data_IF_233678153654
#
_entry.id   IF_233678153654
#
_cell.length_a   1.000
_cell.length_b   1.000
_cell.length_c   1.000
_cell.angle_alpha   90.00
_cell.angle_beta   90.00
_cell.angle_gamma   90.00
#
_symmetry.space_group_name_H-M   'P 1'
#
loop_
_entity.id
_entity.type
_entity.pdbx_description
1 polymer ?
#
# COMPACT_ATOMS: atom_id res chain seq x y z
N UNK A 1 36.99 17.79 -47.17
CA UNK A 1 37.06 18.95 -46.39
C UNK A 1 37.91 18.88 -45.17
N UNK A 2 39.08 17.93 -44.90
CA UNK A 2 39.60 17.86 -43.13
C UNK A 2 41.39 17.76 -43.96
N UNK A 3 41.61 18.34 -43.98
CA UNK A 3 43.24 18.31 -44.25
C UNK A 3 43.89 19.97 -43.98
N UNK A 4 43.11 21.27 -43.70
CA UNK A 4 43.68 22.64 -43.76
C UNK A 4 43.45 22.88 -42.69
N UNK A 5 43.68 22.57 -41.30
CA UNK A 5 43.68 23.22 -40.03
C UNK A 5 45.08 22.53 -39.49
N UNK A 6 46.45 22.39 -39.76
CA UNK A 6 47.14 21.98 -39.12
C UNK A 6 48.25 22.13 -39.75
N UNK A 7 48.53 23.68 -39.91
CA UNK A 7 49.80 24.29 -39.65
C UNK A 7 49.79 26.21 -39.36
N UNK A 8 49.63 26.19 -38.25
CA UNK A 8 50.40 27.03 -37.66
C UNK A 8 50.33 26.87 -36.23
N UNK A 9 51.40 27.08 -34.99
CA UNK A 9 51.53 27.58 -33.64
C UNK A 9 50.53 28.05 -33.38
N UNK A 10 49.32 27.85 -33.19
CA UNK A 10 48.16 29.06 -32.47
C UNK A 10 48.57 29.02 -31.54
N UNK A 11 48.58 30.53 -30.81
CA UNK A 11 49.02 30.65 -29.52
C UNK A 11 47.84 30.39 -28.23
N UNK A 12 46.99 29.51 -28.97
CA UNK A 12 46.26 29.20 -27.64
C UNK A 12 45.65 28.14 -27.90
N UNK A 13 46.19 26.80 -27.43
CA UNK A 13 45.51 25.21 -28.20
C UNK A 13 44.62 24.65 -27.10
N UNK A 14 43.39 24.88 -26.92
CA UNK A 14 42.07 24.97 -26.16
C UNK A 14 41.04 24.13 -26.77
N UNK A 15 41.10 23.73 -28.02
CA UNK A 15 40.04 23.65 -28.61
C UNK A 15 39.03 21.79 -28.22
N UNK A 16 40.29 21.03 -28.00
CA UNK A 16 40.34 19.34 -27.49
C UNK A 16 39.87 19.59 -26.18
N UNK A 17 39.97 20.22 -25.55
CA UNK A 17 39.50 19.87 -23.70
C UNK A 17 38.17 20.72 -23.77
N UNK A 18 37.46 21.95 -24.53
CA UNK A 18 36.32 22.14 -23.88
C UNK A 18 35.32 21.27 -24.80
N UNK A 19 35.61 20.33 -25.57
CA UNK A 19 34.75 19.42 -26.64
C UNK A 19 35.05 17.96 -25.49
N UNK A 20 35.96 17.67 -25.02
CA UNK A 20 36.73 16.64 -24.14
C UNK A 20 35.34 16.44 -22.71
N UNK A 21 35.39 18.19 -22.05
CA UNK A 21 34.28 18.48 -21.54
C UNK A 21 32.86 18.64 -21.90
N UNK A 22 32.30 18.69 -23.06
CA UNK A 22 31.38 18.67 -23.44
C UNK A 22 30.54 17.05 -23.65
N UNK A 23 31.82 16.31 -23.80
CA UNK A 23 31.65 14.95 -23.67
C UNK A 23 31.35 14.31 -22.34
N UNK A 24 32.46 14.90 -21.72
CA UNK A 24 32.05 14.16 -20.42
C UNK A 24 31.04 14.97 -19.31
N UNK A 25 30.49 16.60 -19.59
CA UNK A 25 29.27 17.18 -18.75
C UNK A 25 27.83 16.07 -19.63
N UNK A 26 27.68 15.37 -20.97
CA UNK A 26 26.90 14.47 -21.53
C UNK A 26 26.61 13.41 -20.94
N UNK A 27 27.81 12.89 -20.67
CA UNK A 27 28.55 11.34 -19.83
C UNK A 27 27.37 11.38 -18.40
N UNK A 28 27.72 12.61 -18.26
CA UNK A 28 27.07 12.67 -16.71
C UNK A 28 25.51 13.10 -16.01
N UNK A 29 25.40 13.11 -17.50
CA UNK A 29 24.30 13.73 -17.71
C UNK A 29 23.36 12.04 -18.22
N UNK A 30 23.35 10.68 -17.58
CA UNK A 30 22.89 9.71 -17.32
C UNK A 30 21.43 10.15 -16.84
N UNK A 31 20.92 10.47 -17.30
CA UNK A 31 19.08 10.25 -17.18
C UNK A 31 18.78 9.22 -17.12
N UNK A 32 18.54 7.97 -16.23
CA UNK A 32 18.01 7.14 -16.12
C UNK A 32 16.57 7.38 -16.93
N UNK A 33 16.23 6.68 -17.89
CA UNK A 33 14.99 7.33 -18.50
C UNK A 33 13.61 6.45 -17.90
N UNK A 34 13.37 7.30 -16.73
CA UNK A 34 12.33 6.44 -15.95
C UNK A 34 11.43 6.17 -17.14
N UNK A 35 10.97 4.92 -16.86
CA UNK A 35 9.94 3.93 -17.23
C UNK A 35 8.35 5.03 -17.38
N UNK A 36 7.36 5.27 -18.47
CA UNK A 36 6.75 5.37 -17.89
C UNK A 36 5.63 4.90 -19.45
N UNK A 37 4.37 5.60 -19.29
CA UNK A 37 3.14 4.92 -20.00
C UNK A 37 2.77 3.71 -19.88
N UNK A 38 3.21 3.19 -18.44
CA UNK A 38 1.76 2.26 -17.39
C UNK A 38 2.89 0.95 -17.36
N UNK A 39 4.49 1.35 -17.89
CA UNK A 39 5.24 0.08 -18.00
C UNK A 39 5.83 -0.26 -17.13
N UNK A 40 5.81 0.89 -15.87
CA UNK A 40 7.07 0.98 -14.80
C UNK A 40 6.46 -0.21 -13.91
N UNK A 41 7.52 -0.92 -13.29
CA UNK A 41 7.22 -2.14 -12.47
C UNK A 41 8.23 -1.73 -10.94
N UNK A 42 7.43 -2.57 -10.28
CA UNK A 42 7.58 -2.08 -8.70
C UNK A 42 9.11 -2.14 -8.58
N UNK A 43 9.35 -1.03 -7.89
CA UNK A 43 10.54 -0.22 -7.47
C UNK A 43 11.45 0.71 -8.31
N UNK A 44 10.89 0.49 -9.56
CA UNK A 44 10.76 1.64 -10.65
C UNK A 44 10.16 2.62 -10.25
N UNK A 45 11.33 3.61 -10.53
CA UNK A 45 10.72 5.48 -10.26
C UNK A 45 9.89 5.78 -11.44
N UNK A 46 9.29 6.12 -10.59
CA UNK A 46 7.79 6.82 -11.34
C UNK A 46 7.39 8.61 -10.92
N UNK A 47 6.96 9.78 -11.73
CA UNK A 47 6.59 10.64 -11.70
C UNK A 47 5.17 10.88 -11.51
N UNK A 48 4.31 9.94 -11.92
CA UNK A 48 2.77 9.86 -12.16
C UNK A 48 2.52 8.53 -11.93
N UNK A 49 0.55 8.49 -11.59
CA UNK A 49 0.40 7.27 -11.63
C UNK A 49 -0.03 6.42 -12.61
N UNK A 50 0.19 6.97 -13.57
CA UNK A 50 0.15 6.56 -15.32
C UNK A 50 1.58 5.68 -15.70
N UNK A 51 2.56 6.23 -15.02
CA UNK A 51 3.84 5.62 -15.29
C UNK A 51 3.78 4.05 -14.93
N UNK A 52 3.22 3.76 -13.73
CA UNK A 52 3.45 2.80 -13.52
C UNK A 52 1.92 1.64 -14.09
N UNK A 53 2.91 -0.15 -13.87
CA UNK A 53 1.89 -0.87 -15.01
C UNK A 53 0.50 -1.15 -14.06
N UNK A 54 -0.24 -1.75 -14.47
CA UNK A 54 -1.53 -1.94 -14.09
C UNK A 54 -1.50 -2.78 -12.31
N UNK A 55 -2.56 -2.33 -11.63
CA UNK A 55 -2.53 -3.01 -10.26
C UNK A 55 -1.28 -2.09 -9.42
N UNK A 56 -0.18 -1.44 -9.91
CA UNK A 56 0.87 -0.56 -9.19
C UNK A 56 0.33 0.84 -9.07
N UNK A 57 1.28 1.89 -7.85
CA UNK A 57 0.49 2.90 -7.35
C UNK A 57 2.17 3.65 -7.54
N UNK A 58 2.07 5.01 -7.72
CA UNK A 58 3.30 5.84 -7.79
C UNK A 58 3.27 6.27 -6.14
N UNK A 59 4.08 5.75 -5.44
CA UNK A 59 4.47 6.23 -3.99
C UNK A 59 5.83 6.19 -3.75
N UNK A 60 5.69 7.06 -1.99
CA UNK A 60 7.17 7.15 -2.03
C UNK A 60 7.14 6.64 -0.02
N UNK A 61 8.13 6.25 0.47
CA UNK A 61 8.79 6.08 1.94
C UNK A 61 9.11 7.11 2.08
N UNK A 62 9.02 8.43 3.02
CA UNK A 62 10.48 8.78 3.21
C UNK A 62 10.13 8.56 4.79
N UNK A 63 9.59 7.59 6.14
CA UNK A 63 10.06 7.36 6.78
C UNK A 63 11.44 6.55 6.66
N UNK A 64 11.30 6.12 5.67
CA UNK A 64 12.66 4.95 5.77
C UNK A 64 14.16 5.95 4.67
N UNK A 65 13.80 7.01 4.86
CA UNK A 65 14.62 8.23 3.35
C UNK A 65 14.39 7.67 2.23
N UNK A 66 13.48 6.95 1.26
CA UNK A 66 13.23 7.13 0.51
C UNK A 66 11.99 7.40 -0.28
N UNK A 67 13.10 9.08 -0.62
CA UNK A 67 11.51 10.20 -1.09
C UNK A 67 11.33 10.55 -2.58
N UNK A 68 12.37 9.48 -3.08
CA UNK A 68 12.25 9.37 -4.84
C UNK A 68 10.87 8.41 -5.04
N UNK A 69 9.59 8.77 -5.67
CA UNK A 69 8.37 7.81 -5.88
C UNK A 69 9.12 6.61 -6.42
N UNK A 70 8.65 5.52 -6.60
CA UNK A 70 8.78 4.17 -6.98
C UNK A 70 7.49 3.90 -7.25
N UNK A 71 7.34 2.74 -8.21
CA UNK A 71 6.03 2.00 -8.21
C UNK A 71 5.72 0.50 -7.32
N UNK A 72 4.61 0.89 -6.38
CA UNK A 72 4.42 0.23 -5.43
C UNK A 72 3.43 -0.60 -5.70
N UNK A 73 3.21 -1.87 -4.96
CA UNK A 73 1.67 -2.78 -5.31
C UNK A 73 0.44 -1.76 -4.92
N UNK A 74 -0.47 -1.77 -5.70
CA UNK A 74 -2.05 -0.83 -4.83
C UNK A 74 -2.92 -1.80 -5.42
N UNK A 75 -2.78 -3.49 -5.65
CA UNK A 75 -3.67 -4.32 -5.64
C UNK A 75 -3.52 -5.71 -5.00
N UNK A 76 -4.67 -6.14 -4.56
CA UNK A 76 -4.11 -7.75 -4.05
C UNK A 76 -4.42 -8.73 -5.19
N UNK A 77 -3.57 -9.69 -5.02
CA UNK A 77 -3.66 -10.95 -6.21
C UNK A 77 -5.20 -11.78 -5.31
N UNK A 78 -6.40 -11.74 -6.34
CA UNK A 78 -7.64 -12.45 -5.61
C UNK A 78 -7.24 -14.00 -5.50
N UNK A 79 -6.84 -14.80 -4.34
CA UNK A 79 -6.47 -16.01 -4.18
C UNK A 79 -7.47 -17.44 -4.88
N UNK A 80 -8.75 -16.61 -4.48
CA UNK A 80 -9.58 -17.85 -5.07
C UNK A 80 -9.81 -17.94 -6.71
N UNK A 81 -9.45 -17.30 -7.57
CA UNK A 81 -9.21 -17.15 -9.02
C UNK A 81 -7.72 -18.11 -9.18
N UNK A 82 -6.79 -18.23 -8.48
CA UNK A 82 -5.97 -19.41 -8.55
C UNK A 82 -5.59 -20.29 -7.90
N UNK A 83 -6.27 -21.00 -6.81
CA UNK A 83 -6.24 -21.75 -5.74
C UNK A 83 -7.97 -21.84 -5.32
N UNK A 84 -9.17 -22.53 -5.74
CA UNK A 84 -10.28 -22.34 -5.66
C UNK A 84 -10.72 -23.37 -4.83
N UNK A 85 -11.89 -23.63 -4.01
CA UNK A 85 -12.60 -24.89 -3.86
C UNK A 85 -11.85 -25.41 -2.41
N UNK A 86 -11.45 -24.37 -1.33
CA UNK A 86 -11.15 -24.90 -0.19
C UNK A 86 -11.60 -23.90 1.06
N UNK A 87 -12.03 -24.52 1.87
CA UNK A 87 -12.36 -23.89 2.91
C UNK A 87 -12.30 -21.81 3.36
N UNK A 88 -13.42 -21.40 3.77
CA UNK A 88 -12.85 -20.19 3.74
C UNK A 88 -11.88 -20.05 4.79
N UNK A 89 -11.73 -20.40 5.81
CA UNK A 89 -10.54 -20.40 6.85
C UNK A 89 -9.40 -20.93 6.44
N UNK A 90 -8.73 -21.17 4.93
CA UNK A 90 -7.68 -21.69 4.81
C UNK A 90 -6.86 -20.32 4.03
N UNK A 91 -7.64 -19.19 3.86
CA UNK A 91 -7.52 -17.78 2.98
C UNK A 91 -7.13 -16.78 4.01
N UNK A 92 -5.64 -15.47 3.65
CA UNK A 92 -5.74 -14.98 4.18
C UNK A 92 -6.25 -13.85 3.35
N UNK A 93 -6.49 -13.08 3.58
CA UNK A 93 -7.38 -11.57 3.46
C UNK A 93 -7.24 -10.50 4.25
N UNK A 94 -7.02 -9.22 3.84
CA UNK A 94 -6.43 -8.09 3.85
C UNK A 94 -7.73 -7.00 4.67
N UNK A 95 -7.35 -6.45 5.64
CA UNK A 95 -8.14 -6.08 6.29
C UNK A 95 -7.97 -4.79 6.72
N UNK A 96 -9.01 -3.34 6.49
CA UNK A 96 -8.51 -2.66 6.89
C UNK A 96 -9.22 -1.90 8.40
N UNK A 97 -8.04 -1.32 8.96
CA UNK A 97 -8.77 -0.78 9.98
C UNK A 97 -9.40 0.52 10.19
N UNK A 98 -10.88 0.72 10.65
CA UNK A 98 -11.45 1.90 10.83
C UNK A 98 -11.39 2.40 9.22
N UNK A 99 -12.15 1.43 8.96
CA UNK A 99 -12.11 1.65 6.94
C UNK A 99 -12.85 2.57 6.39
N UNK A 100 -13.99 3.48 7.25
CA UNK A 100 -14.38 4.92 7.18
C UNK A 100 -13.93 6.29 7.28
N UNK A 101 -12.97 5.44 7.97
CA UNK A 101 -12.08 6.86 8.49
C UNK A 101 -10.91 7.39 8.16
N UNK A 102 -11.25 8.36 6.48
CA UNK A 102 -10.45 8.51 5.43
C UNK A 102 -10.02 9.94 5.56
N UNK A 103 -9.09 9.85 5.06
CA UNK A 103 -8.07 10.93 5.53
C UNK A 103 -8.69 12.39 4.63
N UNK A 104 -9.02 13.31 4.80
CA UNK A 104 -9.56 14.67 4.23
C UNK A 104 -11.53 14.65 3.93
N UNK A 105 -11.80 13.46 4.35
CA UNK A 105 -13.74 13.04 4.59
C UNK A 105 -13.85 14.21 5.07
N UNK A 106 -15.28 15.37 4.43
CA UNK A 106 -15.68 16.33 4.76
C UNK A 106 -16.39 15.95 6.56
N UNK A 107 -15.92 17.02 7.28
CA UNK A 107 -16.48 16.89 8.39
C UNK A 107 -18.06 17.00 8.83
N UNK A 108 -18.52 17.07 9.98
CA UNK A 108 -20.44 17.67 9.69
C UNK A 108 -20.25 19.53 10.15
N UNK A 109 -21.19 19.90 9.36
CA UNK A 109 -21.39 21.22 8.74
C UNK A 109 -20.74 22.03 10.47
N UNK A 110 -20.37 22.88 10.39
CA UNK A 110 -19.92 23.71 11.27
C UNK A 110 -19.15 23.34 12.41
N UNK A 111 -18.37 22.02 12.22
CA UNK A 111 -17.69 21.32 12.90
C UNK A 111 -16.33 21.13 12.92
N UNK A 112 -15.12 21.65 13.25
CA UNK A 112 -13.75 21.09 13.36
C UNK A 112 -13.57 19.17 13.46
N UNK A 113 -13.63 18.39 12.43
CA UNK A 113 -13.20 17.23 13.14
C UNK A 113 -11.63 16.56 14.16
N UNK A 114 -11.58 16.48 15.14
CA UNK A 114 -10.41 15.93 16.00
C UNK A 114 -10.65 14.36 16.38
N UNK A 115 -10.13 14.12 15.36
CA UNK A 115 -9.89 12.53 15.47
C UNK A 115 -8.53 12.00 14.49
N UNK A 116 -8.24 10.56 15.15
CA UNK A 116 -7.05 10.00 13.78
C UNK A 116 -7.99 9.44 12.64
N UNK A 117 -6.74 9.39 11.49
CA UNK A 117 -7.74 8.91 10.12
C UNK A 117 -6.97 7.52 10.26
N UNK A 118 -7.24 6.49 9.52
CA UNK A 118 -7.19 5.18 9.40
C UNK A 118 -6.57 4.90 7.44
N UNK A 119 -7.34 5.40 6.89
CA UNK A 119 -7.19 5.39 5.38
C UNK A 119 -7.03 6.46 4.79
N UNK A 120 -6.87 6.19 3.50
CA UNK A 120 -6.89 6.98 2.13
C UNK A 120 -7.99 7.21 1.02
N UNK A 121 -8.32 6.22 1.05
CA UNK A 121 -9.66 4.93 0.00
C UNK A 121 -10.61 5.57 0.40
N UNK A 122 -11.50 5.41 -0.71
CA UNK A 122 -13.47 4.83 -0.07
C UNK A 122 -13.20 3.27 0.24
N UNK A 123 -14.32 2.88 0.94
CA UNK A 123 -14.09 1.89 1.29
C UNK A 123 -14.81 1.04 -0.09
N UNK A 124 -15.44 1.73 -1.19
CA UNK A 124 -15.21 1.55 -2.65
C UNK A 124 -14.19 0.70 -3.09
N UNK A 125 -13.39 2.24 -2.89
CA UNK A 125 -11.53 1.61 -3.64
C UNK A 125 -11.02 0.34 -2.70
N UNK A 126 -10.79 0.59 -1.45
CA UNK A 126 -10.33 -0.46 -0.53
C UNK A 126 -11.05 -1.88 -1.28
N UNK A 127 -11.55 -2.17 -1.57
CA UNK A 127 -12.88 -3.37 -1.62
C UNK A 127 -12.43 -3.34 -3.51
N UNK A 128 -12.10 -2.41 -4.04
CA UNK A 128 -11.58 -2.88 -5.32
C UNK A 128 -10.26 -2.80 -5.45
N UNK A 129 -9.37 -2.97 -4.46
CA UNK A 129 -7.66 -2.78 -4.79
C UNK A 129 -7.99 -3.90 -3.96
N UNK A 130 -8.88 -4.88 -2.88
CA UNK A 130 -8.59 -6.42 -3.01
C UNK A 130 -8.67 -6.58 -1.49
N UNK A 131 -8.99 -5.71 -0.65
CA UNK A 131 -9.58 -5.71 0.87
C UNK A 131 -10.92 -6.93 0.76
N UNK A 132 -10.90 -7.21 1.88
CA UNK A 132 -11.66 -8.21 1.53
C UNK A 132 -12.54 -8.03 3.86
N UNK A 133 -11.91 -7.71 4.50
CA UNK A 133 -12.11 -6.99 5.55
C UNK A 133 -12.49 -5.83 5.81
N UNK A 134 -13.48 -5.18 6.57
CA UNK A 134 -13.38 -4.55 6.68
C UNK A 134 -13.63 -4.16 8.25
N UNK A 135 -13.02 -3.21 9.26
CA UNK A 135 -13.47 -3.19 10.74
C UNK A 135 -14.00 -1.95 10.51
N UNK A 136 -14.91 -1.56 11.82
CA UNK A 136 -16.60 -0.84 11.85
C UNK A 136 -16.63 -0.18 13.17
N UNK A 137 -15.96 0.89 14.07
CA UNK A 137 -17.03 1.27 15.22
C UNK A 137 -18.43 2.04 14.48
N UNK A 138 -19.07 1.48 15.56
CA UNK A 138 -20.32 1.72 15.06
C UNK A 138 -20.92 1.79 16.68
N UNK A 139 -21.58 3.26 16.13
CA UNK A 139 -22.47 3.94 16.97
C UNK A 139 -23.93 4.22 17.53
N UNK A 140 -24.65 4.30 18.28
CA UNK A 140 -26.01 5.15 18.35
C UNK A 140 -25.47 6.91 18.57
N UNK A 141 -25.99 7.48 17.64
CA UNK A 141 -25.50 8.65 17.38
C UNK A 141 -26.78 9.67 16.56
N UNK A 142 -27.26 10.91 16.98
CA UNK A 142 -28.12 11.80 16.33
C UNK A 142 -29.48 11.01 15.65
N UNK A 143 -29.89 9.85 16.46
CA UNK A 143 -31.35 8.84 16.16
C UNK A 143 -30.64 8.12 15.22
N UNK A 144 -29.63 7.78 15.12
CA UNK A 144 -29.14 6.97 13.96
C UNK A 144 -27.93 5.94 14.45
N UNK A 145 -27.75 4.91 13.38
CA UNK A 145 -26.03 4.38 13.41
C UNK A 145 -25.23 4.94 12.44
N UNK A 146 -24.22 5.39 13.17
CA UNK A 146 -22.69 6.64 13.12
C UNK A 146 -21.48 5.40 12.64
N UNK A 147 -20.74 5.77 12.29
CA UNK A 147 -19.51 5.37 11.50
C UNK A 147 -18.78 6.40 13.02
N UNK A 148 -17.64 6.52 14.06
CA UNK A 148 -17.18 7.29 14.75
C UNK A 148 -15.82 6.62 14.63
N UNK A 149 -14.71 7.67 14.78
CA UNK A 149 -13.38 7.42 15.70
C UNK A 149 -13.26 7.83 16.76
N UNK A 150 -14.07 7.35 17.84
CA UNK A 150 -14.35 8.16 19.24
C UNK A 150 -13.50 7.25 20.63
N UNK A 151 -14.75 8.21 21.46
CA UNK A 151 -13.74 7.13 23.05
C UNK A 151 -14.66 6.88 23.91
N UNK A 152 -14.63 5.94 24.61
CA UNK A 152 -16.06 5.64 26.23
C UNK A 152 -17.19 5.47 25.50
N UNK A 153 -17.05 4.45 24.38
CA UNK A 153 -18.07 4.23 24.00
C UNK A 153 -19.24 5.44 23.47
N UNK A 154 -18.52 5.96 23.48
CA UNK A 154 -19.76 7.10 22.68
C UNK A 154 -19.60 8.03 21.57
N UNK A 155 -20.34 8.57 20.65
CA UNK A 155 -20.01 9.15 19.31
C UNK A 155 -19.94 10.88 19.80
N UNK A 156 -19.28 11.26 19.10
CA UNK A 156 -19.64 13.14 19.23
C UNK A 156 -19.32 13.86 17.96
N UNK A 157 -20.15 14.57 18.08
CA UNK A 157 -19.84 15.68 16.55
C UNK A 157 -18.60 15.87 16.25
N UNK A 158 -17.68 15.74 16.90
CA UNK A 158 -16.12 16.12 16.21
C UNK A 158 -14.99 14.42 16.22
N UNK A 159 -15.39 13.66 16.26
CA UNK A 159 -15.54 12.48 16.20
C UNK A 159 -16.10 11.49 14.78
N UNK A 160 -17.34 12.23 14.78
CA UNK A 160 -18.12 11.60 13.46
C UNK A 160 -17.87 11.84 12.59
N UNK A 161 -18.09 10.52 11.57
CA UNK A 161 -17.79 10.52 10.41
C UNK A 161 -18.79 10.55 9.27
N UNK A 162 -19.60 9.42 9.01
CA UNK A 162 -20.80 9.62 8.51
C UNK A 162 -22.06 8.45 9.21
N UNK A 163 -23.36 8.81 8.90
CA UNK A 163 -24.02 7.47 8.78
C UNK A 163 -23.82 6.27 8.35
N UNK A 164 -23.54 4.90 8.88
CA UNK A 164 -23.12 3.73 8.71
C UNK A 164 -23.37 3.06 7.61
N UNK A 165 -24.86 3.70 7.44
CA UNK A 165 -25.72 2.88 5.92
C UNK A 165 -24.63 2.99 4.94
N UNK A 166 -24.25 4.42 4.63
CA UNK A 166 -23.87 4.73 3.59
C UNK A 166 -22.34 3.80 3.16
N UNK A 167 -21.31 3.77 4.05
CA UNK A 167 -20.41 2.58 3.95
C UNK A 167 -21.40 1.16 3.66
N UNK A 168 -22.17 0.75 4.36
CA UNK A 168 -22.57 -0.17 4.16
C UNK A 168 -23.21 -0.58 2.51
N UNK A 169 -23.71 0.65 1.87
CA UNK A 169 -24.17 0.96 0.57
C UNK A 169 -23.20 0.90 -0.19
N UNK A 170 -22.18 0.84 -0.06
CA UNK A 170 -20.76 0.63 -0.84
C UNK A 170 -20.15 -0.44 -1.28
N UNK A 171 -20.58 -1.46 0.57
CA UNK A 171 -20.10 -3.10 0.90
C UNK A 171 -21.12 -3.11 -0.57
N UNK A 172 -22.44 -3.57 -0.52
CA UNK A 172 -23.82 -4.03 -1.02
C UNK A 172 -23.40 -3.58 -2.17
N UNK A 173 -23.21 -2.47 -3.01
CA UNK A 173 -22.56 -1.79 -4.22
C UNK A 173 -21.94 -2.93 -4.74
N UNK A 174 -20.59 -3.13 -4.12
CA UNK A 174 -19.26 -3.87 -4.57
C UNK A 174 -19.68 -5.32 -4.68
N UNK A 175 -20.79 -5.67 -3.63
CA UNK A 175 -21.18 -7.15 -3.47
C UNK A 175 -22.01 -7.84 -4.76
N UNK A 176 -22.78 -6.81 -5.69
CA UNK A 176 -23.71 -6.69 -6.47
C UNK A 176 -23.28 -6.89 -8.02
N UNK A 177 -21.80 -5.88 -8.10
CA UNK A 177 -21.16 -5.69 -9.34
C UNK A 177 -20.07 -7.31 -8.70
N UNK A 178 -20.14 -7.85 -7.68
CA UNK A 178 -18.66 -8.70 -7.99
C UNK A 178 -19.20 -10.22 -6.96
N UNK A 179 -20.06 -10.66 -8.32
CA UNK A 179 -21.01 -11.88 -7.56
C UNK A 179 -19.97 -13.65 -7.18
N UNK A 180 -18.53 -13.33 -7.37
CA UNK A 180 -18.06 -14.45 -6.66
C UNK A 180 -17.11 -13.87 -5.40
N UNK A 181 -17.31 -12.69 -4.94
CA UNK A 181 -16.38 -12.22 -3.83
C UNK A 181 -17.24 -12.41 -2.99
N UNK A 182 -16.85 -12.39 -1.70
CA UNK A 182 -17.09 -12.54 -0.10
C UNK A 182 -16.38 -11.36 0.67
N UNK A 183 -17.40 -10.32 1.66
CA UNK A 183 -16.59 -9.28 2.45
C UNK A 183 -16.50 -9.91 3.73
N UNK A 184 -16.28 -9.66 5.09
CA UNK A 184 -16.30 -9.50 5.67
C UNK A 184 -16.34 -8.25 6.71
N UNK A 185 -17.14 -8.15 8.00
CA UNK A 185 -17.20 -6.90 8.52
C UNK A 185 -17.25 -7.40 10.21
N UNK A 186 -16.45 -6.78 10.47
CA UNK A 186 -16.05 -6.54 11.83
C UNK A 186 -16.42 -5.60 13.19
N UNK A 187 -17.02 -5.69 13.81
CA UNK A 187 -17.66 -4.42 14.31
C UNK A 187 -17.19 -3.96 15.75
N UNK A 188 -16.80 -2.99 16.19
CA UNK A 188 -16.66 -2.45 17.27
C UNK A 188 -17.86 -2.16 17.75
N UNK A 189 -18.51 -2.30 18.56
CA UNK A 189 -20.22 -2.18 18.62
C UNK A 189 -20.76 -1.49 20.00
N UNK A 190 -20.62 -0.10 19.74
CA UNK A 190 -21.89 0.55 20.16
C UNK A 190 -23.28 1.23 20.16
N UNK A 191 -23.46 0.03 19.65
CA UNK A 191 -24.77 0.30 19.00
C UNK A 191 -26.03 -0.78 20.55
N UNK A 192 -26.54 0.47 21.03
CA UNK A 192 -27.68 0.14 21.62
C UNK A 192 -29.32 0.20 21.72
N UNK A 193 -29.20 0.86 20.48
CA UNK A 193 -30.66 0.56 19.87
C UNK A 193 -30.82 -1.11 19.37
N UNK A 194 -32.06 -1.36 20.07
CA UNK A 194 -32.45 -2.96 19.53
C UNK A 194 -33.09 -3.09 18.54
N UNK A 195 -32.20 -3.98 17.90
CA UNK A 195 -32.44 -4.71 16.89
C UNK A 195 -31.53 -3.75 15.60
N UNK A 196 -30.77 -2.58 16.13
CA UNK A 196 -30.26 -1.42 15.18
C UNK A 196 -29.59 -2.38 14.06
N UNK A 197 -28.57 -3.01 14.62
CA UNK A 197 -27.93 -3.39 14.19
C UNK A 197 -27.99 -4.17 12.29
N UNK A 198 -29.15 -5.24 12.60
CA UNK A 198 -29.87 -6.35 11.99
C UNK A 198 -30.70 -5.40 10.75
N UNK A 199 -31.59 -4.09 11.25
CA UNK A 199 -32.33 -3.53 10.63
C UNK A 199 -31.27 -2.37 9.47
N UNK A 200 -30.15 -1.78 10.35
CA UNK A 200 -29.18 -1.33 9.41
C UNK A 200 -28.69 -2.06 7.84
N UNK A 201 -28.14 -3.26 8.23
CA UNK A 201 -27.42 -4.09 7.73
C UNK A 201 -28.72 -4.66 5.93
N UNK A 202 -29.98 -4.65 6.74
CA UNK A 202 -31.46 -4.96 6.06
C UNK A 202 -31.87 -3.58 5.07
N UNK A 203 -31.39 -2.60 5.49
CA UNK A 203 -31.70 -1.47 5.15
C UNK A 203 -30.72 -0.65 3.88
N UNK A 204 -29.77 -1.29 4.34
CA UNK A 204 -28.21 -1.40 3.25
C UNK A 204 -28.69 -2.68 1.83
N UNK A 205 -29.91 -3.28 2.18
CA UNK A 205 -29.89 -4.32 1.16
C UNK A 205 -28.77 -5.56 1.11
N UNK A 206 -27.74 -5.80 1.91
CA UNK A 206 -27.42 -6.67 2.84
C UNK A 206 -27.41 -8.05 3.08
N UNK A 207 -28.65 -8.40 3.78
CA UNK A 207 -29.42 -9.40 4.22
C UNK A 207 -29.26 -10.91 3.58
N UNK A 208 -29.27 -10.15 2.23
CA UNK A 208 -29.60 -11.42 0.95
C UNK A 208 -28.13 -12.07 1.09
N UNK A 209 -26.99 -11.69 1.72
CA UNK A 209 -25.74 -12.09 1.84
C UNK A 209 -25.31 -12.30 2.71
N UNK A 210 -25.70 -12.71 3.92
CA UNK A 210 -25.78 -12.59 5.10
C UNK A 210 -25.02 -14.54 5.37
N UNK A 211 -23.96 -14.79 5.63
CA UNK A 211 -23.55 -16.29 6.50
C UNK A 211 -24.10 -16.65 7.67
N UNK A 212 -25.37 -17.71 7.83
CA UNK A 212 -25.84 -17.23 8.83
C UNK A 212 -24.87 -18.13 10.61
N UNK A 213 -25.48 -17.26 11.06
CA UNK A 213 -24.63 -18.22 12.55
C UNK A 213 -24.89 -19.91 12.90
N UNK A 214 -26.21 -20.11 11.86
CA UNK A 214 -26.02 -21.82 12.36
C UNK A 214 -24.96 -22.72 11.58
N UNK A 215 -24.73 -22.18 10.71
CA UNK A 215 -23.50 -22.42 10.02
C UNK A 215 -22.09 -22.24 9.94
N UNK A 216 -22.49 -21.29 10.93
CA UNK A 216 -20.46 -20.81 11.72
C UNK A 216 -19.93 -22.27 11.86
N UNK A 217 -18.59 -22.97 11.82
CA UNK A 217 -18.17 -23.79 12.36
C UNK A 217 -17.48 -23.91 13.66
N UNK A 218 -17.46 -24.70 14.61
CA UNK A 218 -17.47 -24.55 16.27
C UNK A 218 -16.13 -25.94 16.70
N UNK A 219 -15.69 -25.15 17.40
CA UNK A 219 -14.07 -25.66 17.82
C UNK A 219 -13.38 -25.96 16.65
N UNK A 220 -13.04 -24.77 16.08
CA UNK A 220 -11.50 -25.13 14.99
C UNK A 220 -12.38 -25.84 13.92
N UNK A 221 -13.31 -26.50 13.86
CA UNK A 221 -13.27 -27.14 11.69
C UNK A 221 -13.75 -25.97 11.26
N UNK A 222 -13.48 -26.55 10.38
CA UNK A 222 -13.16 -25.74 8.77
C UNK A 222 -14.37 -25.65 8.29
N UNK A 223 -14.66 -23.75 8.01
CA UNK A 223 -15.34 -23.49 7.21
C UNK A 223 -15.96 -23.88 5.96
N UNK A 224 -17.43 -24.01 5.57
CA UNK A 224 -17.59 -24.65 4.34
C UNK A 224 -16.67 -23.67 3.22
N UNK A 225 -16.78 -24.42 1.75
CA UNK A 225 -15.80 -23.85 0.82
C UNK A 225 -16.35 -22.69 0.29
N UNK A 226 -15.47 -21.96 0.00
CA UNK A 226 -15.22 -20.73 -0.30
C UNK A 226 -16.89 -21.00 -1.59
N UNK A 227 -16.58 -21.99 -3.14
CA UNK A 227 -17.40 -22.27 -3.63
C UNK A 227 -19.07 -22.20 -3.28
N UNK A 228 -18.90 -23.19 -2.48
CA UNK A 228 -20.31 -23.25 -1.82
C UNK A 228 -20.66 -22.42 -0.86
N UNK A 229 -20.15 -21.49 -0.50
CA UNK A 229 -20.61 -19.97 0.02
C UNK A 229 -20.92 -19.17 -1.05
N UNK A 230 -20.35 -19.22 -2.18
CA UNK A 230 -20.84 -18.11 -3.13
C UNK A 230 -22.08 -18.79 -3.74
N UNK A 231 -21.77 -20.15 -3.82
CA UNK A 231 -23.12 -20.90 -4.91
C UNK A 231 -24.67 -20.53 -3.82
N UNK A 232 -24.32 -20.56 -2.67
CA UNK A 232 -25.36 -20.12 -1.68
C UNK A 232 -25.60 -18.50 -1.44
N UNK A 233 -25.24 -18.09 -2.21
CA UNK A 233 -25.38 -16.52 -2.13
C UNK A 233 -24.55 -16.03 -0.19
N UNK A 234 -23.99 -16.99 0.25
CA UNK A 234 -23.66 -16.65 1.76
C UNK A 234 -22.04 -15.76 1.68
N UNK A 235 -22.20 -14.30 1.05
CA UNK A 235 -21.03 -13.81 0.84
C UNK A 235 -20.35 -12.43 1.41
N UNK A 236 -21.36 -12.60 2.83
CA UNK A 236 -21.20 -11.68 3.83
C UNK A 236 -21.15 -12.21 5.39
N UNK A 237 -20.01 -12.30 5.72
CA UNK A 237 -19.63 -12.43 7.01
C UNK A 237 -19.59 -11.36 8.21
N UNK A 238 -20.35 -11.26 9.36
CA UNK A 238 -20.53 -10.63 10.11
C UNK A 238 -20.19 -10.63 11.47
N UNK A 239 -19.04 -9.80 12.12
CA UNK A 239 -18.80 -10.08 13.72
C UNK A 239 -19.20 -8.94 14.32
N UNK A 240 -19.45 -9.10 15.47
CA UNK A 240 -19.54 -7.96 16.43
C UNK A 240 -18.35 -8.11 18.15
N UNK A 241 -18.34 -7.44 18.30
CA UNK A 241 -17.87 -7.48 19.70
C UNK A 241 -18.83 -7.56 20.98
N UNK A 242 -19.86 -7.30 20.97
CA UNK A 242 -20.88 -7.41 22.01
C UNK A 242 -21.68 -8.64 21.76
N UNK A 243 -21.39 -9.61 23.28
CA UNK A 243 -22.18 -10.46 23.02
C UNK A 243 -23.00 -10.86 22.60
N UNK A 244 -24.04 -9.81 23.70
CA UNK A 244 -25.42 -9.84 22.89
C UNK A 244 -26.12 -9.99 22.16
N UNK A 245 -25.32 -9.38 21.06
CA UNK A 245 -26.05 -8.92 19.74
C UNK A 245 -26.33 -10.89 18.89
N UNK A 246 -25.48 -12.01 19.09
CA UNK A 246 -25.61 -13.28 18.80
C UNK A 246 -26.84 -13.87 19.62
N UNK A 247 -27.43 -13.35 20.52
CA UNK A 247 -28.43 -14.41 20.97
C UNK A 247 -29.37 -13.23 20.75
N UNK A 248 -29.58 -11.55 20.39
CA UNK A 248 -30.49 -10.86 20.39
C UNK A 248 -30.78 -10.77 18.95
N UNK A 249 -29.87 -10.46 17.98
CA UNK A 249 -29.51 -10.08 16.98
C UNK A 249 -29.36 -11.00 15.73
N UNK A 250 -28.44 -12.47 16.45
CA UNK A 250 -28.09 -13.32 14.97
C UNK A 250 -26.77 -12.92 14.82
N UNK A 251 -25.87 -12.28 15.15
CA UNK A 251 -24.72 -11.79 14.83
C UNK A 251 -23.47 -11.90 15.56
N UNK A 252 -22.81 -12.98 14.65
CA UNK A 252 -21.68 -13.56 15.30
C UNK A 252 -20.63 -12.90 16.32
N UNK A 253 -20.33 -13.81 18.05
CA UNK A 253 -19.12 -12.78 18.83
C UNK A 253 -18.27 -13.15 18.74
N UNK A 254 -17.90 -12.16 17.95
CA UNK A 254 -16.18 -12.48 17.49
C UNK A 254 -15.31 -13.51 18.11
N UNK A 255 -15.25 -13.58 19.65
CA UNK A 255 -14.54 -13.52 20.49
C UNK A 255 -14.91 -15.40 20.23
N UNK A 256 -15.98 -15.69 20.41
CA UNK A 256 -16.06 -17.19 19.91
C UNK A 256 -15.69 -17.86 18.84
N UNK A 257 -15.02 -16.75 17.35
CA UNK A 257 -15.38 -17.72 16.59
C UNK A 257 -13.68 -17.29 15.98
N UNK A 258 -13.03 -16.34 16.27
CA UNK A 258 -11.88 -16.04 15.64
C UNK A 258 -10.76 -15.88 17.34
N UNK A 259 -9.17 -16.06 17.18
CA UNK A 259 -8.19 -15.97 18.10
C UNK A 259 -8.01 -13.98 17.30
N UNK A 260 -7.58 -13.36 18.34
CA UNK A 260 -6.82 -12.12 17.94
C UNK A 260 -5.91 -11.59 19.20
N UNK A 261 -4.43 -10.99 18.12
CA UNK A 261 -3.79 -10.11 18.53
C UNK A 261 -4.31 -9.20 19.50
N UNK A 262 -2.84 -8.50 20.03
CA UNK A 262 -3.50 -7.45 21.12
C UNK A 262 -3.50 -6.08 19.56
N UNK A 263 -4.40 -5.32 20.25
CA UNK A 263 -3.99 -3.94 18.92
C UNK A 263 -3.28 -2.79 19.33
N UNK A 264 -2.90 -1.63 18.74
CA UNK A 264 -2.15 -0.84 19.18
C UNK A 264 -0.20 -1.24 18.94
N UNK A 265 0.12 -0.20 19.86
CA UNK A 265 1.55 -0.64 20.62
C UNK A 265 2.05 -1.68 21.01
N UNK A 266 1.10 -2.40 22.18
CA UNK A 266 1.06 -3.41 22.94
C UNK A 266 1.28 -4.54 21.99
N UNK A 267 0.57 -4.56 20.97
CA UNK A 267 0.30 -5.39 19.66
C UNK A 267 1.52 -5.46 18.58
N UNK A 268 2.17 -4.88 18.34
CA UNK A 268 3.33 -4.60 17.23
C UNK A 268 4.66 -4.69 17.85
N UNK A 269 5.11 -5.30 19.28
CA UNK A 269 6.21 -5.96 19.69
C UNK A 269 7.04 -6.49 19.13
N UNK A 270 8.68 -6.04 19.08
CA UNK A 270 9.22 -7.12 18.04
C UNK A 270 9.52 -8.36 18.95
N UNK A 271 8.90 -9.14 18.34
CA UNK A 271 9.69 -10.74 18.70
C UNK A 271 8.60 -11.22 19.88
N UNK A 272 7.21 -10.39 19.76
CA UNK A 272 5.81 -10.56 20.99
C UNK A 272 4.85 -10.71 19.81
N UNK A 273 3.96 -11.53 20.23
CA UNK A 273 2.79 -11.32 19.33
C UNK A 273 1.52 -11.82 20.96
N UNK A 274 1.32 -10.80 21.74
CA UNK A 274 0.23 -10.97 22.62
C UNK A 274 -0.95 -10.96 22.19
N UNK A 275 -2.04 -11.61 23.10
CA UNK A 275 -3.90 -11.98 22.54
C UNK A 275 -4.31 -11.05 23.18
N UNK A 276 -5.09 -10.50 22.01
CA UNK A 276 -6.55 -9.68 23.53
C UNK A 276 -7.21 -10.21 24.77
N UNK A 277 -7.17 -9.85 25.43
CA UNK A 277 -8.00 -9.94 26.83
C UNK A 277 -9.09 -10.75 26.42
N UNK A 278 -10.19 -10.27 25.88
CA UNK A 278 -10.92 -10.55 25.20
C UNK A 278 -10.54 -12.13 24.68
N UNK A 279 -9.81 -12.30 23.74
CA UNK A 279 -9.59 -13.42 23.13
C UNK A 279 -9.24 -14.48 24.09
N UNK A 280 -9.12 -15.67 23.47
CA UNK A 280 -8.24 -16.77 23.59
C UNK A 280 -7.43 -16.23 23.19
N UNK A 281 -6.42 -17.37 23.99
CA UNK A 281 -4.75 -17.76 23.84
C UNK A 281 -4.77 -18.34 21.72
N UNK A 282 -3.64 -17.50 21.38
CA UNK A 282 -3.60 -17.77 19.74
C UNK A 282 -3.46 -18.73 19.00
N UNK A 283 -2.84 -19.71 20.10
CA UNK A 283 -2.51 -21.17 19.70
C UNK A 283 -3.47 -21.94 20.62
N UNK A 284 -4.83 -21.68 20.69
CA UNK A 284 -6.36 -22.06 21.12
C UNK A 284 -6.73 -22.80 19.49
N UNK A 285 -6.83 -23.99 19.69
CA UNK A 285 -7.52 -24.84 18.02
C UNK A 285 -9.07 -24.90 18.69
N UNK A 286 -9.59 -24.06 19.33
CA UNK A 286 -11.63 -23.41 19.54
C UNK A 286 -11.83 -22.95 18.77
N UNK A 287 -11.25 -21.95 17.98
CA UNK A 287 -12.12 -20.82 17.23
C UNK A 287 -10.88 -21.58 15.28
N UNK A 288 -11.70 -21.25 15.07
CA UNK A 288 -10.79 -21.62 13.25
C UNK A 288 -9.95 -20.50 12.37
N UNK A 289 -10.68 -19.27 13.20
CA UNK A 289 -10.28 -17.91 12.70
C UNK A 289 -9.21 -17.39 13.31
N UNK A 290 -8.15 -16.48 12.36
CA UNK A 290 -7.17 -15.84 13.37
C UNK A 290 -7.08 -14.50 12.77
N UNK A 291 -7.39 -13.50 13.69
CA UNK A 291 -7.35 -11.50 13.10
C UNK A 291 -5.57 -11.02 13.65
N UNK A 292 -5.12 -10.47 13.04
CA UNK A 292 -3.67 -9.94 13.40
C UNK A 292 -3.80 -8.57 12.95
N UNK A 293 -3.76 -8.16 14.08
CA UNK A 293 -4.17 -6.59 14.12
C UNK A 293 -2.36 -6.32 14.01
N UNK A 294 -2.24 -5.45 12.99
CA UNK A 294 -0.63 -4.38 13.06
C UNK A 294 -0.71 -3.49 12.52
N UNK A 295 -1.39 -2.33 13.50
CA UNK A 295 -1.07 -1.11 13.56
C UNK A 295 -0.76 -0.63 14.74
N UNK A 296 -0.27 1.00 14.79
CA UNK A 296 -0.16 1.53 16.05
C UNK A 296 -1.29 2.11 16.59
N UNK A 297 -1.00 2.55 18.17
CA UNK A 297 -2.22 3.06 18.68
C UNK A 297 -2.57 4.45 17.89
N UNK A 298 -1.07 5.45 17.26
CA UNK A 298 -1.55 6.20 16.79
C UNK A 298 -1.45 6.21 15.53
N UNK A 299 -2.21 6.05 14.38
CA UNK A 299 -2.15 5.73 12.83
C UNK A 299 -1.40 6.97 12.76
N UNK A 300 -0.13 6.92 11.91
CA UNK A 300 1.14 7.86 11.32
C UNK A 300 0.64 7.41 10.00
N UNK A 301 0.26 8.45 8.95
CA UNK A 301 0.67 8.00 7.34
C UNK A 301 1.67 8.25 7.13
N UNK A 302 2.65 8.97 7.40
CA UNK A 302 4.03 9.16 7.09
C UNK A 302 5.02 8.15 7.31
N UNK A 303 4.38 7.23 8.33
CA UNK A 303 5.65 6.00 9.03
C UNK A 303 4.61 4.55 8.72
N UNK A 304 3.44 4.26 7.53
CA UNK A 304 3.20 3.39 7.37
C UNK A 304 3.50 2.82 6.15
N UNK A 305 4.07 3.29 5.36
CA UNK A 305 5.07 2.67 4.63
C UNK A 305 5.99 1.53 4.66
N UNK A 306 6.61 2.30 6.25
CA UNK A 306 7.66 2.00 6.99
C UNK A 306 7.58 -0.02 7.47
N UNK A 307 5.57 0.78 7.78
CA UNK A 307 4.98 -0.43 8.77
C UNK A 307 4.93 -1.42 7.55
N UNK A 308 4.39 -1.22 6.59
CA UNK A 308 3.44 -2.36 6.08
C UNK A 308 4.94 -2.77 5.32
N UNK A 309 5.95 -3.24 5.35
CA UNK A 309 7.04 -3.69 4.82
C UNK A 309 8.05 -4.61 5.55
N UNK A 310 9.10 -4.76 5.44
CA UNK A 310 9.76 -5.76 6.11
C UNK A 310 9.49 -5.81 8.07
N UNK A 311 8.94 -4.49 8.72
CA UNK A 311 8.64 -5.22 10.14
C UNK A 311 7.12 -5.60 9.98
N UNK A 312 6.28 -5.76 9.26
CA UNK A 312 5.08 -6.83 9.07
C UNK A 312 5.30 -7.99 8.65
N UNK A 313 6.29 -8.10 7.98
CA UNK A 313 6.54 -9.41 7.43
C UNK A 313 7.39 -10.36 8.50
N UNK A 314 8.31 -9.39 9.75
CA UNK A 314 8.70 -10.07 11.00
C UNK A 314 7.74 -10.17 11.99
N UNK A 315 6.22 -9.48 12.03
CA UNK A 315 5.36 -9.88 12.75
C UNK A 315 4.68 -10.98 12.74
N UNK A 316 4.02 -10.66 11.09
CA UNK A 316 3.46 -12.35 10.26
C UNK A 316 4.08 -13.14 10.91
N UNK A 317 5.40 -13.72 10.97
CA UNK A 317 6.26 -14.90 11.46
C UNK A 317 6.28 -15.11 12.30
N UNK A 318 5.98 -13.89 13.48
CA UNK A 318 6.22 -13.42 15.26
C UNK A 318 4.68 -14.17 15.33
N UNK A 319 3.82 -14.04 15.10
CA UNK A 319 2.58 -14.64 14.94
C UNK A 319 2.11 -15.59 14.93
N UNK A 320 2.80 -16.19 13.89
CA UNK A 320 2.82 -17.45 13.12
C UNK A 320 2.91 -18.39 14.09
N UNK A 321 4.44 -18.03 14.63
CA UNK A 321 5.63 -19.00 15.62
C UNK A 321 4.03 -18.71 17.02
N UNK A 322 3.37 -17.85 17.69
CA UNK A 322 2.37 -17.78 18.69
C UNK A 322 1.15 -18.09 18.55
N UNK A 323 1.04 -18.12 17.44
CA UNK A 323 -0.44 -18.88 17.20
C UNK A 323 -0.10 -21.04 16.82
N UNK A 324 1.10 -21.21 17.37
CA UNK A 324 1.32 -22.35 16.83
C UNK A 324 1.58 -23.31 15.81
N UNK A 325 1.89 -22.13 14.49
CA UNK A 325 2.28 -22.19 13.53
C UNK A 325 0.60 -22.23 12.31
N UNK A 326 0.27 -21.65 12.72
CA UNK A 326 -0.86 -21.26 12.07
C UNK A 326 -0.94 -19.92 11.89
N UNK A 327 -0.86 -19.62 10.45
CA UNK A 327 -0.67 -18.06 9.16
C UNK A 327 -1.76 -17.74 10.00
N UNK A 328 -2.22 -16.38 10.41
CA UNK A 328 -2.95 -15.12 10.03
C UNK A 328 -4.56 -15.67 9.16
N UNK A 329 -5.61 -15.96 9.19
CA UNK A 329 -6.50 -15.34 8.03
C UNK A 329 -7.15 -14.10 7.86
N UNK A 330 -6.88 -13.25 8.53
CA UNK A 330 -7.23 -11.76 8.42
C UNK A 330 -6.09 -11.07 8.71
N UNK A 331 -5.19 -10.42 8.51
CA UNK A 331 -4.44 -9.01 8.52
C UNK A 331 -5.10 -7.53 8.33
N UNK A 332 -4.96 -7.00 9.97
CA UNK A 332 -6.04 -5.79 10.43
C UNK A 332 -4.45 -4.63 10.04
N UNK A 333 -4.61 -3.71 9.15
CA UNK A 333 -3.69 -2.68 8.92
C UNK A 333 -4.17 -1.27 8.76
N UNK A 334 -3.62 -0.13 9.24
CA UNK A 334 -3.89 1.13 8.43
C UNK A 334 -3.41 1.37 6.90
N UNK A 335 -3.76 2.55 6.74
CA UNK A 335 -3.14 2.92 5.50
C UNK A 335 -2.46 2.15 4.21
N UNK A 336 -3.50 1.05 4.44
CA UNK A 336 -3.14 -0.24 3.28
C UNK A 336 -2.17 -0.19 2.16
N UNK A 337 -2.17 0.84 1.39
CA UNK A 337 -1.73 1.19 -0.01
C UNK A 337 -0.18 2.07 0.51
N UNK A 338 0.15 2.17 1.46
CA UNK A 338 1.70 2.52 1.86
C UNK A 338 2.24 1.27 1.77
N UNK A 339 3.68 1.48 1.12
CA UNK A 339 4.58 0.67 1.41
C UNK A 339 5.60 0.76 0.64
N UNK A 340 7.02 0.03 0.98
CA UNK A 340 8.40 1.05 0.29
C UNK A 340 8.03 -0.48 -1.27
N UNK A 341 7.11 -0.57 -1.46
CA UNK A 341 7.41 -1.66 -3.03
C UNK A 341 6.26 -2.98 -2.26
N UNK A 342 6.45 -4.05 -2.33
CA UNK A 342 5.30 -5.31 -1.97
C UNK A 342 4.41 -4.63 -1.36
N UNK A 343 4.37 -4.45 0.00
CA UNK A 343 3.37 -4.34 1.17
C UNK A 343 3.25 -5.20 1.53
N UNK A 344 1.14 -4.99 2.21
CA UNK A 344 0.76 -5.90 2.71
C UNK A 344 0.06 -6.89 1.29
N UNK A 345 0.35 -6.44 0.04
CA UNK A 345 -0.51 -7.31 -1.05
C UNK A 345 0.57 -8.74 -1.03
N UNK A 346 2.17 -8.11 -1.19
CA UNK A 346 3.06 -9.16 -1.23
C UNK A 346 3.02 -10.03 -0.22
N UNK A 347 2.69 -9.55 0.81
CA UNK A 347 3.05 -10.62 2.16
C UNK A 347 1.22 -11.67 2.23
N UNK A 348 0.46 -10.94 2.16
CA UNK A 348 -0.63 -11.46 1.24
C UNK A 348 -0.61 -12.78 0.57
N UNK A 349 0.13 -12.38 -0.71
CA UNK A 349 0.48 -13.13 -1.22
C UNK A 349 1.45 -14.33 -1.04
N UNK A 350 2.30 -13.78 -0.34
CA UNK A 350 3.18 -15.21 0.05
C UNK A 350 2.36 -15.91 1.24
N UNK A 351 1.71 -15.68 2.08
CA UNK A 351 0.97 -16.26 3.07
C UNK A 351 0.27 -17.05 2.42
N UNK A 352 -0.92 -16.87 1.03
CA UNK A 352 -1.89 -17.71 0.51
C UNK A 352 -1.05 -18.60 -0.21
N UNK A 353 -0.19 -18.17 -0.43
CA UNK A 353 1.46 -19.35 -1.60
C UNK A 353 1.62 -20.48 0.05
N UNK A 354 1.90 -20.12 0.88
CA UNK A 354 2.11 -21.11 1.55
C UNK A 354 0.69 -22.32 2.24
N UNK A 355 -0.10 -21.10 2.83
CA UNK A 355 -1.03 -22.08 3.24
C UNK A 355 -1.91 -22.77 1.94
N UNK A 356 -2.28 -22.53 0.82
CA UNK A 356 -2.82 -22.93 -0.13
C UNK A 356 -2.56 -23.96 -0.86
N UNK A 357 -0.97 -23.84 -1.28
CA UNK A 357 -0.20 -24.84 -1.91
C UNK A 357 0.94 -25.23 -1.47
N UNK A 358 1.39 -24.45 -0.51
CA UNK A 358 3.16 -24.82 -0.08
C UNK A 358 4.17 -24.25 -0.84
N UNK A 359 3.90 -23.22 -1.65
CA UNK A 359 4.46 -22.25 -2.31
C UNK A 359 4.77 -20.95 -1.74
N UNK A 360 5.88 -20.35 -2.02
CA UNK A 360 6.54 -19.04 -1.90
C UNK A 360 5.43 -17.85 -2.35
N UNK A 361 4.69 -17.97 -2.87
CA UNK A 361 3.43 -16.78 -3.31
C UNK A 361 3.02 -17.65 -3.38
N UNK A 362 1.40 -17.21 -4.26
CA UNK A 362 0.11 -17.90 -4.23
C UNK A 362 0.03 -17.69 -6.18
N UNK A 363 0.61 -16.82 -6.57
CA UNK A 363 1.27 -17.05 -7.97
C UNK A 363 2.03 -18.05 -8.60
N UNK A 364 2.80 -18.48 -7.91
CA UNK A 364 3.39 -20.00 -7.89
C UNK A 364 2.41 -21.35 -7.93
N UNK A 365 1.46 -21.26 -7.24
CA UNK A 365 0.74 -22.17 -7.06
C UNK A 365 0.20 -22.49 -8.74
N UNK A 366 -0.11 -24.30 -8.78
CA UNK A 366 -0.55 -24.70 -9.98
C UNK A 366 -1.74 -24.92 -9.41
N UNK A 367 -3.10 -24.73 -10.23
CA UNK A 367 -4.52 -25.20 -9.85
C UNK A 367 -3.93 -26.89 -10.26
N UNK A 368 -4.91 -27.69 -9.13
CA UNK A 368 -4.98 -28.76 -9.19
C UNK A 368 -3.61 -29.89 -8.79
N UNK A 369 -2.30 -29.05 -8.70
CA UNK A 369 -1.39 -30.01 -8.71
C UNK A 369 -1.21 -30.05 -7.26
N UNK A 370 -0.32 -31.27 -6.78
CA UNK A 370 -0.12 -32.08 -5.42
C UNK A 370 0.38 -30.26 -4.71
N UNK A 371 0.70 -29.95 -3.50
CA UNK A 371 1.43 -29.36 -2.32
C UNK A 371 2.31 -29.09 -2.29
N UNK A 372 3.06 -27.89 -2.98
CA UNK A 372 4.07 -28.11 -3.13
C UNK A 372 4.99 -27.99 -4.53
N UNK A 373 4.04 -28.32 -5.13
CA UNK A 373 4.13 -28.29 -6.92
C UNK A 373 4.41 -26.75 -7.30
N UNK A 374 5.44 -26.19 -7.35
CA UNK A 374 5.28 -24.86 -7.78
C UNK A 374 5.71 -24.90 -9.05
N UNK A 375 5.38 -23.34 -9.43
CA UNK A 375 5.42 -22.89 -10.93
C UNK A 375 7.01 -22.14 -10.71
N UNK A 376 8.67 -22.62 -11.53
CA UNK A 376 9.34 -21.58 -11.35
C UNK A 376 9.13 -20.35 -11.58
N UNK A 377 8.89 -19.27 -10.44
CA UNK A 377 8.40 -17.99 -10.79
C UNK A 377 9.70 -17.30 -10.42
N UNK A 378 10.84 -16.92 -10.97
CA UNK A 378 11.85 -16.12 -10.75
C UNK A 378 11.15 -14.74 -9.64
N UNK A 379 11.90 -14.97 -8.63
CA UNK A 379 11.86 -13.63 -7.38
C UNK A 379 10.70 -12.32 -8.31
N UNK A 380 9.84 -11.61 -7.56
CA UNK A 380 9.26 -10.48 -8.36
C UNK A 380 9.94 -9.42 -9.37
N UNK A 381 10.34 -9.99 -10.66
CA UNK A 381 10.96 -9.07 -11.09
C UNK A 381 9.95 -8.66 -12.60
N UNK A 382 10.19 -7.32 -12.39
CA UNK A 382 9.57 -6.55 -13.73
C UNK A 382 8.23 -7.34 -14.64
N UNK A 383 7.83 -8.41 -14.36
CA UNK A 383 6.96 -8.67 -15.46
C UNK A 383 5.78 -9.06 -15.18
N UNK A 384 4.34 -8.88 -15.20
CA UNK A 384 3.54 -9.04 -15.21
C UNK A 384 3.08 -9.95 -15.96
N UNK A 385 2.36 -11.11 -15.30
CA UNK A 385 1.37 -12.43 -16.01
C UNK A 385 0.21 -12.01 -16.10
N UNK A 386 0.10 -11.49 -17.09
CA UNK A 386 -1.39 -11.90 -18.05
C UNK A 386 -2.37 -12.53 -17.56
N UNK A 387 -3.34 -12.73 -16.34
CA UNK A 387 -4.30 -13.98 -16.92
C UNK A 387 -5.49 -13.41 -16.51
N UNK A 388 -5.76 -12.91 -17.45
CA UNK A 388 -7.88 -12.47 -17.67
C UNK A 388 -8.78 -13.08 -17.16
N UNK A 389 -8.61 -13.27 -15.86
CA UNK A 389 -10.07 -13.99 -15.23
C UNK A 389 -10.32 -13.68 -13.77
N UNK A 390 -10.79 -12.56 -13.64
CA UNK A 390 -11.34 -11.40 -12.47
C UNK A 390 -10.47 -10.41 -11.98
N UNK A 391 -9.67 -10.00 -12.90
CA UNK A 391 -9.02 -8.30 -12.62
C UNK A 391 -9.37 -7.21 -13.14
N UNK A 392 -10.14 -6.44 -12.07
CA UNK A 392 -10.08 -4.79 -12.40
C UNK A 392 -9.92 -4.42 -12.72
N UNK A 393 -10.06 -3.65 -13.93
CA UNK A 393 -9.14 -2.78 -14.93
C UNK A 393 -9.07 -1.38 -14.80
N UNK A 394 -9.39 -1.37 -14.00
CA UNK A 394 -9.08 0.26 -13.53
C UNK A 394 -7.54 0.77 -12.98
N UNK A 395 -7.13 1.49 -13.30
CA UNK A 395 -6.26 2.45 -12.49
C UNK A 395 -6.69 2.53 -11.21
N UNK A 396 -5.11 2.29 -10.14
CA UNK A 396 -5.51 2.40 -9.12
C UNK A 396 -5.84 3.88 -8.83
N UNK A 397 -6.98 4.47 -8.33
CA UNK A 397 -7.38 5.72 -7.95
C UNK A 397 -7.32 6.10 -6.42
N UNK A 398 -6.25 6.46 -6.10
CA UNK A 398 -6.19 7.55 -4.92
C UNK A 398 -7.16 8.37 -5.24
N UNK A 399 -7.82 9.26 -4.25
CA UNK A 399 -8.55 10.70 -3.89
C UNK A 399 -6.91 11.61 -4.24
N UNK A 400 -6.33 11.22 -4.19
CA UNK A 400 -4.84 12.16 -4.66
C UNK A 400 -3.68 11.90 -4.42
N UNK A 401 -3.21 11.88 -5.50
CA UNK A 401 -1.51 11.65 -5.77
C UNK A 401 -0.56 11.86 -5.00
N UNK A 402 1.21 11.12 -4.88
CA UNK A 402 1.90 11.64 -3.91
C UNK A 402 2.23 12.89 -4.51
N UNK A 403 2.16 14.23 -3.36
CA UNK A 403 2.82 15.22 -3.88
C UNK A 403 4.20 15.12 -4.78
N UNK A 404 4.17 16.10 -5.99
CA UNK A 404 4.89 16.23 -6.82
C UNK A 404 6.61 16.99 -6.26
N UNK A 405 7.36 16.40 -5.73
CA UNK A 405 8.54 16.45 -5.58
C UNK A 405 8.81 17.43 -6.66
N UNK A 406 9.01 18.71 -6.53
CA UNK A 406 9.96 19.29 -7.84
C UNK A 406 11.32 19.15 -7.19
N UNK A 407 11.77 18.59 -8.51
CA UNK A 407 13.09 18.04 -8.39
C UNK A 407 13.40 18.90 -8.72
N UNK A 408 14.24 20.01 -8.48
CA UNK A 408 15.34 20.90 -8.94
C UNK A 408 15.60 20.49 -10.97
N UNK A 409 15.38 20.94 -11.34
CA UNK A 409 15.64 20.01 -12.91
C UNK A 409 17.38 19.98 -12.71
N UNK A 410 17.99 19.30 -12.68
CA UNK A 410 19.64 19.11 -12.34
C UNK A 410 20.24 19.73 -13.84
N UNK A 411 19.34 18.95 -14.78
CA UNK A 411 19.38 18.98 -16.05
C UNK A 411 19.97 20.70 -16.43
N UNK A 412 18.41 21.40 -15.76
CA UNK A 412 18.88 22.89 -16.09
C UNK A 412 19.93 23.70 -15.51
N UNK A 413 20.26 23.15 -13.92
CA UNK A 413 21.05 23.82 -13.39
C UNK A 413 22.77 23.07 -13.72
N UNK A 414 22.34 21.75 -13.97
CA UNK A 414 24.07 21.45 -14.37
C UNK A 414 24.44 21.49 -16.27
N UNK A 415 23.38 22.53 -17.05
CA UNK A 415 23.40 22.69 -18.39
C UNK A 415 23.79 24.70 -18.35
N UNK A 416 22.91 25.25 -16.83
CA UNK A 416 23.35 26.35 -16.44
C UNK A 416 24.67 26.46 -16.66
N UNK A 417 25.10 25.88 -15.20
CA UNK A 417 26.80 25.59 -14.94
C UNK A 417 27.90 25.13 -16.18
N UNK A 418 27.64 24.05 -17.04
CA UNK A 418 28.16 24.26 -18.38
C UNK A 418 28.41 25.55 -19.04
N UNK A 419 27.38 26.25 -19.37
CA UNK A 419 27.11 27.34 -19.83
C UNK A 419 27.90 27.86 -19.26
N UNK A 420 27.77 28.61 -17.99
CA UNK A 420 28.79 29.89 -17.27
C UNK A 420 29.92 29.48 -17.59
N UNK A 421 30.22 28.35 -17.35
CA UNK A 421 32.07 27.75 -17.52
C UNK A 421 32.23 27.93 -18.66
N UNK A 422 31.42 27.57 -20.05
CA UNK A 422 31.91 27.67 -21.08
C UNK A 422 32.43 29.61 -21.59
N UNK A 423 31.00 30.01 -21.33
CA UNK A 423 31.01 31.50 -21.63
C UNK A 423 32.71 32.00 -20.80
N UNK A 424 33.12 31.70 -19.72
CA UNK A 424 33.95 32.15 -18.68
C UNK A 424 35.38 31.53 -19.59
N UNK A 425 35.64 30.07 -20.27
CA UNK A 425 36.71 29.95 -20.75
C UNK A 425 37.11 30.45 -22.39
N UNK A 426 35.56 30.63 -23.15
CA UNK A 426 35.55 31.19 -23.87
C UNK A 426 36.12 32.85 -24.39
N UNK A 427 35.66 33.51 -22.96
CA UNK A 427 36.08 34.93 -23.09
C UNK A 427 37.73 34.93 -22.51
N UNK A 428 38.21 34.19 -21.45
CA UNK A 428 39.54 34.02 -21.13
C UNK A 428 40.32 33.75 -22.45
N UNK A 429 39.83 32.65 -23.48
CA UNK A 429 40.13 32.57 -25.20
C UNK A 429 40.49 33.68 -25.50
N UNK A 430 39.66 34.33 -25.93
CA UNK A 430 39.58 36.21 -26.85
C UNK A 430 40.66 36.82 -25.72
N UNK A 431 40.45 37.06 -24.79
CA UNK A 431 41.77 37.48 -24.54
C UNK A 431 42.86 37.65 -24.48
N UNK A 432 43.12 35.74 -24.66
CA UNK A 432 44.78 35.58 -25.14
C UNK A 432 44.78 36.12 -26.69
N UNK A 433 43.75 35.80 -27.43
CA UNK A 433 44.08 35.37 -28.71
C UNK A 433 43.98 37.00 -29.30
N UNK A 434 43.62 38.09 -28.64
CA UNK A 434 43.61 39.63 -28.67
C UNK A 434 44.46 39.81 -28.08
N UNK A 435 45.93 38.98 -27.45
CA UNK A 435 47.24 39.47 -27.10
C UNK A 435 47.01 40.10 -25.55
N UNK A 436 45.61 40.45 -24.93
CA UNK A 436 45.97 40.72 -23.58
C UNK A 436 45.81 39.87 -22.70
N UNK A 437 46.06 39.08 -22.68
CA UNK A 437 46.71 37.84 -21.54
C UNK A 437 47.64 36.75 -22.45
N UNK A 438 48.69 36.71 -21.54
CA UNK A 438 50.13 35.75 -22.38
C UNK A 438 49.75 33.90 -22.11
N UNK A 439 50.33 33.10 -22.23
CA UNK A 439 49.92 32.52 -22.40
C UNK A 439 50.57 31.34 -21.04
N UNK A 440 51.51 31.85 -19.96
CA UNK A 440 51.20 31.52 -18.60
C UNK A 440 50.13 32.00 -17.74
N UNK A 441 49.77 33.16 -18.27
CA UNK A 441 48.53 33.85 -17.40
C UNK A 441 46.89 32.82 -17.66
N UNK A 442 46.74 32.81 -19.05
CA UNK A 442 45.94 32.20 -19.72
C UNK A 442 45.86 30.58 -18.94
N UNK A 443 47.26 29.86 -18.86
CA UNK A 443 47.33 28.88 -18.43
C UNK A 443 46.50 28.50 -16.78
N UNK A 444 47.04 29.47 -15.99
CA UNK A 444 46.86 30.31 -14.36
C UNK A 444 45.64 30.09 -14.61
N UNK A 445 45.04 31.81 -15.34
CA UNK A 445 43.99 31.77 -15.02
C UNK A 445 42.87 30.22 -15.58
N UNK A 446 43.13 29.47 -16.05
CA UNK A 446 41.89 28.70 -16.62
C UNK A 446 41.99 27.61 -15.94
N UNK A 447 43.21 27.21 -15.04
CA UNK A 447 43.25 26.33 -14.10
C UNK A 447 42.08 26.62 -12.40
N UNK A 448 42.61 28.14 -12.58
CA UNK A 448 41.31 27.93 -11.54
C UNK A 448 39.74 28.20 -11.66
N UNK A 449 39.65 28.24 -13.02
CA UNK A 449 37.59 28.27 -13.26
C UNK A 449 37.68 26.93 -13.83
N UNK A 450 38.62 25.60 -13.59
CA UNK A 450 37.75 24.90 -13.42
C UNK A 450 38.33 24.17 -11.97
N UNK A 451 38.86 24.21 -11.19
CA UNK A 451 38.85 23.80 -9.75
C UNK A 451 38.18 24.64 -9.05
N UNK A 452 36.97 25.35 -9.06
CA UNK A 452 36.03 26.15 -8.12
C UNK A 452 35.08 25.44 -9.00
N UNK A 453 34.83 25.39 -10.15
CA UNK A 453 32.71 24.67 -11.39
C UNK A 453 33.12 23.70 -10.12
N UNK A 454 33.33 22.33 -9.88
CA UNK A 454 33.11 21.65 -8.68
C UNK A 454 32.67 21.33 -7.53
N UNK A 455 33.36 22.30 -6.89
CA UNK A 455 33.01 22.28 -5.47
C UNK A 455 31.85 23.12 -5.24
N UNK A 456 31.28 24.12 -6.22
CA UNK A 456 30.08 24.26 -6.40
C UNK A 456 28.89 23.91 -6.71
N UNK A 457 29.01 22.37 -7.34
CA UNK A 457 28.22 21.60 -7.45
C UNK A 457 28.09 20.46 -6.46
N UNK A 458 28.89 20.50 -5.24
CA UNK A 458 28.58 20.05 -4.16
C UNK A 458 27.45 20.11 -2.76
N UNK A 459 27.53 21.83 -3.29
CA UNK A 459 27.23 23.01 -2.27
C UNK A 459 25.68 23.14 -2.91
N UNK A 460 24.88 22.92 -3.60
CA UNK A 460 23.88 22.61 -4.49
C UNK A 460 23.36 21.04 -4.75
#
# INVERSE_FOLDING_TARGET
MFSLFLNSASKCGTLLTTILYFIICSLFASSTTACSNGNCQVLEACSAATDCGSGLYCGNCPALGLTRPICTRGQATVPTSIVNGLPFNKYTWIVTHNSFSIVDSPPLPGVQRLTFYNQEDTVTNQLRNGVRGLMLDMYDFQNDIWLCHSFRGQCYNFTAFQPAVNTLKEVEAFLTENPTEIVTIIIEDYVHTPKGLTNLFASAGLDKYWFPLSKMPRKGDDWPNITEMIQANHRLIVFTSDASKEAEEGIAYQWKHMVENESGDPGIRKGSCPHRKESKALNSRSSSLFLMNYFPTYPVQAESCKEHSAPLAEMVNTCYKAAGNVLPNFIAINFYMRSDGGGVFDITDRMNGQTLCGCNTITACQAGAPFGSCNNISAPSTNPGSNTSGSFSGSVQFSESASAVYSPNWLLLISLACYTLVTTVMNKYWRCRDGRLNNNQFGVELLSSITIGPILIQIL
#
